data_IF_620346927501
#
_entry.id   IF_620346927501
#
_cell.length_a   1.000
_cell.length_b   1.000
_cell.length_c   1.000
_cell.angle_alpha   90.00
_cell.angle_beta   90.00
_cell.angle_gamma   90.00
#
_symmetry.space_group_name_H-M   'P 1'
#
loop_
_entity.id
_entity.type
_entity.pdbx_description
1 polymer ?
#
# COMPACT_ATOMS: atom_id res chain seq x y z
N UNK A 1 11.46 -1.88 -18.79
CA UNK A 1 10.69 -2.53 -17.85
C UNK A 1 9.51 -1.74 -17.23
N UNK A 2 9.44 -0.78 -16.99
CA UNK A 2 8.64 0.08 -16.21
C UNK A 2 7.48 -0.16 -17.61
N UNK A 3 7.20 0.63 -18.45
CA UNK A 3 6.72 1.50 -19.55
C UNK A 3 6.02 -0.16 -19.93
N UNK A 4 6.51 -1.15 -20.12
CA UNK A 4 6.13 -2.37 -20.37
C UNK A 4 4.68 -2.77 -19.19
N UNK A 5 4.99 -2.58 -17.86
CA UNK A 5 4.20 -2.75 -17.11
C UNK A 5 2.72 -1.67 -16.85
N UNK A 6 3.28 -0.30 -17.43
CA UNK A 6 2.43 0.34 -17.55
C UNK A 6 1.33 0.51 -18.63
N UNK A 7 1.82 0.25 -20.06
CA UNK A 7 1.41 -0.42 -21.54
C UNK A 7 0.14 -1.32 -21.24
N UNK A 8 0.51 -2.49 -20.20
CA UNK A 8 0.15 -3.99 -19.83
C UNK A 8 -1.13 -3.86 -18.71
N UNK A 9 -0.71 -2.56 -17.89
CA UNK A 9 -2.13 -1.66 -16.92
C UNK A 9 -2.56 -1.16 -17.80
N UNK A 10 -2.79 -0.57 -18.60
CA UNK A 10 -3.39 0.38 -19.26
C UNK A 10 -4.27 -0.94 -20.53
N UNK A 11 -4.01 -1.99 -20.81
CA UNK A 11 -4.45 -3.17 -21.91
C UNK A 11 -5.36 -3.62 -20.61
N UNK A 12 -5.26 -3.99 -19.92
CA UNK A 12 -5.74 -4.56 -18.47
C UNK A 12 -7.41 -3.57 -18.29
N UNK A 13 -7.38 -2.40 -18.25
CA UNK A 13 -8.28 -0.86 -17.63
C UNK A 13 -9.27 -1.18 -18.69
N UNK A 14 -8.28 -1.09 -20.25
CA UNK A 14 -9.31 -0.88 -21.22
C UNK A 14 -10.07 -2.01 -21.28
N UNK A 15 -10.01 -3.15 -21.52
CA UNK A 15 -10.05 -4.07 -21.66
C UNK A 15 -11.10 -5.23 -21.08
N UNK A 16 -10.88 -4.75 -19.66
CA UNK A 16 -11.72 -5.33 -18.54
C UNK A 16 -12.42 -4.74 -18.05
N UNK A 17 -12.00 -3.06 -17.89
CA UNK A 17 -12.81 -2.31 -17.31
C UNK A 17 -12.63 -2.31 -15.83
N UNK A 18 -14.31 -2.27 -14.92
CA UNK A 18 -14.01 -2.36 -13.78
C UNK A 18 -13.49 -3.32 -13.39
N UNK A 19 -13.54 -4.72 -13.70
CA UNK A 19 -12.61 -5.80 -13.28
C UNK A 19 -11.56 -5.74 -13.49
N UNK A 20 -11.37 -5.37 -14.32
CA UNK A 20 -9.75 -5.02 -14.57
C UNK A 20 -9.01 -3.90 -13.26
N UNK A 21 -9.97 -3.02 -12.81
CA UNK A 21 -9.39 -2.19 -11.91
C UNK A 21 -9.32 -2.56 -11.15
N UNK A 22 -10.06 -3.55 -10.32
CA UNK A 22 -10.56 -4.17 -8.79
C UNK A 22 -9.15 -5.17 -8.79
N UNK A 23 -9.34 -6.03 -10.00
CA UNK A 23 -8.07 -7.42 -9.60
C UNK A 23 -6.72 -6.30 -9.85
N UNK A 24 -6.50 -5.16 -10.47
CA UNK A 24 -5.37 -4.56 -10.43
C UNK A 24 -4.81 -4.55 -8.76
N UNK A 25 -5.87 -3.85 -8.34
CA UNK A 25 -6.35 -2.77 -7.23
C UNK A 25 -5.97 -3.78 -6.15
N UNK A 26 -6.55 -4.99 -6.39
CA UNK A 26 -6.69 -6.40 -5.13
C UNK A 26 -5.02 -6.48 -5.19
N UNK A 27 -4.09 -7.02 -6.55
CA UNK A 27 -2.68 -7.43 -6.46
C UNK A 27 -2.14 -6.62 -6.07
N UNK A 28 -1.98 -5.42 -6.80
CA UNK A 28 -1.06 -4.09 -5.71
C UNK A 28 -1.31 -3.81 -4.47
N UNK A 29 -2.26 -4.27 -3.56
CA UNK A 29 -2.16 -4.64 -1.81
C UNK A 29 -1.42 -5.68 -1.51
N UNK A 30 -1.17 -6.97 -2.62
CA UNK A 30 -0.66 -7.98 -2.09
C UNK A 30 1.02 -7.71 -2.73
N UNK A 31 1.15 -7.16 -3.80
CA UNK A 31 2.31 -7.08 -4.62
C UNK A 31 2.79 -5.61 -4.72
N UNK A 32 3.21 -4.70 -4.07
CA UNK A 32 3.27 -3.50 -3.20
C UNK A 32 4.46 -3.00 -5.17
N UNK A 33 4.81 -3.54 -5.84
CA UNK A 33 5.63 -3.23 -7.30
C UNK A 33 4.40 -2.47 -8.08
N UNK A 34 3.49 -2.90 -8.20
CA UNK A 34 2.69 -2.09 -9.05
C UNK A 34 1.78 -0.80 -8.55
N UNK A 35 2.10 0.35 -8.92
CA UNK A 35 1.76 1.86 -8.13
C UNK A 35 0.35 2.10 -8.71
N UNK A 36 -0.50 2.03 -7.47
CA UNK A 36 -1.56 2.42 -8.08
C UNK A 36 -2.10 3.96 -8.19
N UNK A 37 -1.42 4.89 -7.90
CA UNK A 37 -0.84 6.48 -8.15
C UNK A 37 -0.67 6.27 -9.94
N UNK A 38 -0.40 4.73 -10.65
CA UNK A 38 -0.62 4.30 -11.97
C UNK A 38 -2.30 4.66 -12.54
N UNK A 39 -2.70 3.28 -11.62
CA UNK A 39 -3.95 2.98 -11.84
C UNK A 39 -5.09 2.98 -11.70
N UNK A 40 -5.47 4.00 -10.42
CA UNK A 40 -6.29 4.62 -10.11
C UNK A 40 -6.82 6.34 -10.99
N UNK A 41 -5.40 6.97 -11.35
CA UNK A 41 -5.68 8.03 -12.54
C UNK A 41 -5.81 7.50 -13.51
N UNK A 42 -5.57 6.44 -14.81
CA UNK A 42 -5.62 5.97 -15.55
C UNK A 42 -7.50 5.23 -15.87
N UNK A 43 -8.06 5.16 -14.54
CA UNK A 43 -8.75 4.55 -14.79
C UNK A 43 -9.76 5.54 -14.57
N UNK A 44 -9.19 6.80 -14.07
CA UNK A 44 -10.63 7.91 -14.23
C UNK A 44 -10.36 8.52 -15.90
N UNK A 45 -9.03 8.76 -16.41
CA UNK A 45 -9.26 8.85 -17.95
C UNK A 45 -9.69 8.11 -18.40
N UNK A 46 -10.00 6.72 -18.31
CA UNK A 46 -10.97 6.30 -18.89
C UNK A 46 -12.46 6.23 -18.99
N UNK A 47 -12.77 6.27 -18.29
CA UNK A 47 -14.09 6.91 -17.51
C UNK A 47 -14.35 8.62 -18.20
N UNK A 48 -13.26 9.32 -18.01
CA UNK A 48 -13.91 10.56 -19.20
C UNK A 48 -13.72 10.55 -20.12
N UNK A 49 -13.18 9.55 -21.48
CA UNK A 49 -13.42 8.93 -22.21
C UNK A 49 -15.39 8.31 -22.59
N UNK A 50 -15.72 8.07 -21.89
CA UNK A 50 -17.11 7.82 -21.52
C UNK A 50 -17.02 6.32 -21.58
N UNK A 51 -15.79 5.30 -21.42
CA UNK A 51 -16.28 3.96 -21.76
C UNK A 51 -16.77 3.58 -20.02
N UNK A 52 -16.64 4.35 -19.34
CA UNK A 52 -16.50 3.49 -17.77
C UNK A 52 -17.41 5.00 -17.41
N UNK A 53 -18.26 4.89 -15.84
CA UNK A 53 -18.55 5.99 -15.07
C UNK A 53 -17.53 6.15 -13.88
N UNK A 54 -17.12 7.15 -13.83
CA UNK A 54 -16.40 7.63 -12.23
C UNK A 54 -16.46 6.68 -10.99
N UNK A 55 -17.71 6.90 -10.40
CA UNK A 55 -18.02 5.94 -9.74
C UNK A 55 -18.25 4.82 -9.58
N UNK A 56 -18.55 4.11 -10.62
CA UNK A 56 -18.18 2.41 -11.04
C UNK A 56 -16.69 2.18 -10.66
N UNK A 57 -15.75 2.79 -11.49
CA UNK A 57 -14.17 2.98 -11.59
C UNK A 57 -13.83 2.74 -9.54
N UNK A 58 -14.33 4.12 -9.06
CA UNK A 58 -14.17 4.34 -7.65
C UNK A 58 -15.00 3.14 -6.95
N UNK A 59 -15.38 2.97 -7.29
CA UNK A 59 -16.55 1.32 -6.49
C UNK A 59 -15.58 0.36 -6.88
N UNK A 60 -14.72 0.38 -8.08
CA UNK A 60 -13.98 -1.31 -8.36
C UNK A 60 -12.72 -0.93 -7.78
N UNK A 61 -12.53 -0.39 -7.90
CA UNK A 61 -10.97 -0.18 -7.02
C UNK A 61 -10.93 -0.15 -5.07
N UNK A 62 -11.85 0.26 -4.83
CA UNK A 62 -12.36 0.71 -3.42
C UNK A 62 -12.60 -1.21 -3.27
N UNK A 63 -13.37 -2.19 -4.00
CA UNK A 63 -13.41 -3.58 -3.89
C UNK A 63 -12.37 -4.27 -4.34
N UNK A 64 -11.32 -4.02 -4.93
CA UNK A 64 -10.29 -4.35 -4.89
C UNK A 64 -9.30 -4.13 -3.77
N UNK A 65 -9.49 -3.07 -3.44
CA UNK A 65 -8.57 -2.28 -1.96
C UNK A 65 -9.02 -3.34 -1.08
N UNK A 66 -10.37 -3.35 -0.85
CA UNK A 66 -11.03 -4.51 0.22
C UNK A 66 -10.26 -5.73 0.29
N UNK A 67 -10.34 -6.57 -0.85
CA UNK A 67 -10.07 -8.06 -1.17
C UNK A 67 -8.68 -8.14 -0.82
N UNK A 68 -7.77 -7.04 -1.49
CA UNK A 68 -6.16 -6.99 -0.99
C UNK A 68 -6.12 -7.25 0.22
N UNK A 69 -6.89 -6.06 1.27
CA UNK A 69 -6.61 -5.68 2.80
C UNK A 69 -7.11 -6.95 2.99
N UNK A 70 -8.13 -7.82 2.38
CA UNK A 70 -8.56 -8.89 3.83
C UNK A 70 -7.82 -10.01 3.23
N UNK A 71 -7.03 -10.11 2.36
CA UNK A 71 -6.36 -11.07 2.03
C UNK A 71 -5.24 -11.36 2.67
N UNK A 72 -4.13 -10.04 3.07
CA UNK A 72 -3.04 -9.61 3.92
C UNK A 72 -3.59 -9.39 5.32
N UNK A 73 -4.48 -9.15 5.40
CA UNK A 73 -4.97 -9.62 7.11
C UNK A 73 -5.39 -11.02 7.21
N UNK A 74 -6.17 -11.24 6.62
CA UNK A 74 -6.26 -13.27 7.16
C UNK A 74 -4.87 -13.88 6.94
N UNK A 75 -4.07 -13.68 6.22
CA UNK A 75 -2.47 -14.24 6.16
C UNK A 75 -2.03 -14.00 7.28
N UNK A 76 -1.53 -12.78 7.39
CA UNK A 76 -1.52 -12.08 8.54
C UNK A 76 -1.39 -12.95 10.51
N UNK A 77 -3.34 -12.61 10.27
CA UNK A 77 -3.79 -13.44 10.99
C UNK A 77 -3.73 -15.19 11.84
N UNK A 78 -3.65 -15.48 10.17
CA UNK A 78 -3.05 -17.16 10.65
C UNK A 78 -1.97 -17.40 10.66
N UNK A 79 -0.69 -16.38 10.17
CA UNK A 79 0.61 -16.82 10.98
C UNK A 79 0.59 -16.10 12.68
N UNK A 80 -0.14 -15.31 12.74
CA UNK A 80 -0.63 -15.24 14.60
C UNK A 80 0.94 -14.04 14.80
N UNK A 81 0.82 -13.55 15.81
CA UNK A 81 1.90 -12.82 16.67
C UNK A 81 3.06 -13.77 17.19
N UNK A 82 2.85 -15.06 17.59
CA UNK A 82 3.81 -16.00 18.12
C UNK A 82 5.17 -15.93 16.99
N UNK A 83 4.48 -16.50 15.86
CA UNK A 83 5.48 -16.67 14.75
C UNK A 83 5.95 -15.55 14.19
N UNK A 84 5.48 -14.68 14.17
CA UNK A 84 5.78 -13.15 14.05
C UNK A 84 7.22 -12.43 14.86
N UNK A 85 6.68 -12.89 16.00
CA UNK A 85 7.85 -12.54 17.46
C UNK A 85 8.95 -13.44 17.15
N UNK A 86 8.69 -15.16 16.86
CA UNK A 86 9.68 -15.78 16.50
C UNK A 86 10.46 -15.57 15.24
N UNK A 87 9.95 -15.00 14.39
CA UNK A 87 10.85 -14.43 12.90
C UNK A 87 12.03 -13.43 13.44
N UNK A 88 11.47 -12.36 14.54
CA UNK A 88 11.91 -11.30 14.89
C UNK A 88 13.36 -11.34 15.45
N UNK A 89 12.84 -12.29 16.51
CA UNK A 89 14.02 -12.96 17.53
C UNK A 89 14.75 -13.93 17.10
N UNK A 90 14.81 -14.35 15.72
CA UNK A 90 15.61 -15.15 14.66
C UNK A 90 16.29 -14.44 13.97
N UNK A 91 15.11 -12.98 13.22
CA UNK A 91 16.18 -12.70 12.13
C UNK A 91 16.77 -11.36 12.37
N UNK A 92 15.49 -10.60 13.10
CA UNK A 92 15.29 -9.31 13.24
C UNK A 92 16.71 -8.69 13.39
N UNK A 93 17.91 -9.48 13.73
CA UNK A 93 19.21 -8.57 13.79
C UNK A 93 19.85 -8.27 12.26
N UNK A 94 19.34 -8.99 11.65
CA UNK A 94 19.61 -8.75 10.12
C UNK A 94 18.80 -7.15 9.75
N UNK A 95 17.69 -7.04 10.32
CA UNK A 95 16.57 -6.10 9.94
C UNK A 95 17.00 -4.75 10.72
N UNK A 96 17.87 -4.46 12.47
CA UNK A 96 18.25 -3.95 12.97
C UNK A 96 16.54 -3.77 13.57
N UNK A 97 16.06 -4.92 13.43
CA UNK A 97 14.57 -5.22 14.49
C UNK A 97 15.01 -5.80 15.83
N UNK A 98 14.49 -5.23 17.11
CA UNK A 98 14.95 -6.01 18.59
C UNK A 98 13.35 -6.01 18.64
N UNK A 99 13.05 -7.36 19.88
CA UNK A 99 12.02 -7.67 20.43
C UNK A 99 11.50 -6.05 21.18
N UNK A 100 11.80 -5.12 21.28
CA UNK A 100 11.41 -3.75 22.57
C UNK A 100 11.01 -2.97 21.59
N UNK A 101 11.56 -3.13 19.72
CA UNK A 101 10.94 -2.31 18.80
C UNK A 101 9.72 -3.44 18.51
N UNK A 102 9.17 -4.33 18.31
CA UNK A 102 8.27 -4.95 18.54
C UNK A 102 7.28 -4.78 19.80
N UNK A 103 7.43 -5.13 20.28
CA UNK A 103 6.60 -4.71 21.71
C UNK A 103 6.23 -3.02 21.67
N UNK A 104 6.94 -2.00 21.51
CA UNK A 104 6.59 -0.81 21.02
C UNK A 104 5.39 -0.07 20.45
N UNK A 105 5.93 -0.80 18.43
CA UNK A 105 4.69 -0.68 17.65
C UNK A 105 3.74 -1.45 17.96
N UNK A 106 3.57 -2.87 18.79
CA UNK A 106 2.41 -3.20 19.50
C UNK A 106 1.47 -2.57 19.99
N UNK A 107 2.32 -2.40 21.13
CA UNK A 107 1.33 -1.03 22.15
C UNK A 107 0.66 -0.12 21.50
N UNK A 108 1.96 0.74 20.16
CA UNK A 108 1.05 1.98 19.80
C UNK A 108 0.13 1.28 19.04
N UNK A 109 0.18 0.25 18.04
CA UNK A 109 -0.76 -0.21 17.41
C UNK A 109 -2.24 -0.34 18.12
N UNK A 110 -1.74 -1.20 18.95
CA UNK A 110 -3.02 -1.35 20.26
C UNK A 110 -4.12 -0.05 20.72
N UNK A 111 -3.27 1.19 21.32
CA UNK A 111 -3.91 2.32 21.51
C UNK A 111 -4.33 3.13 20.23
N UNK A 112 -3.52 3.06 19.23
CA UNK A 112 -4.18 4.14 18.09
C UNK A 112 -4.65 2.95 16.77
N UNK A 113 -5.01 1.98 16.73
CA UNK A 113 -5.50 1.00 15.64
C UNK A 113 -6.22 1.86 14.62
N UNK A 114 -7.68 2.43 15.15
CA UNK A 114 -8.35 2.97 14.54
C UNK A 114 -7.84 3.37 13.56
N UNK A 115 -6.86 4.91 13.97
CA UNK A 115 -6.68 6.19 13.58
C UNK A 115 -5.91 5.59 12.76
N UNK A 116 -4.75 4.95 13.10
CA UNK A 116 -3.58 4.26 12.04
C UNK A 116 -3.94 3.52 10.89
N UNK A 117 -4.90 2.74 10.82
CA UNK A 117 -5.65 2.34 9.91
C UNK A 117 -6.33 2.82 8.37
N UNK A 118 -6.91 4.09 8.99
CA UNK A 118 -7.17 4.63 8.29
C UNK A 118 -6.49 5.86 7.78
N UNK A 119 -5.48 6.18 8.62
CA UNK A 119 -4.59 7.42 7.97
C UNK A 119 -3.91 6.72 7.13
N UNK A 120 -3.13 5.71 7.57
CA UNK A 120 -1.95 4.89 6.45
C UNK A 120 -2.48 4.26 5.06
N UNK A 121 -4.40 4.22 5.26
CA UNK A 121 -4.82 4.05 4.17
C UNK A 121 -4.35 5.36 2.96
N UNK A 122 -4.14 6.68 3.50
CA UNK A 122 -4.30 7.42 2.67
C UNK A 122 -2.62 8.04 2.64
N UNK A 123 -1.79 7.33 2.70
CA UNK A 123 -0.20 6.90 2.14
C UNK A 123 -0.03 6.20 1.23
N UNK A 124 0.51 6.14 0.30
CA UNK A 124 1.38 5.48 -0.47
C UNK A 124 2.31 4.32 0.08
N UNK A 125 1.87 3.21 -0.36
CA UNK A 125 2.87 1.82 0.31
C UNK A 125 2.63 1.66 1.59
N UNK A 126 2.26 2.38 2.83
CA UNK A 126 1.45 2.00 4.09
C UNK A 126 0.26 1.24 3.78
N UNK A 127 -0.74 1.79 3.04
CA UNK A 127 -2.06 1.53 2.80
C UNK A 127 -2.22 -0.08 2.23
N UNK A 128 -1.31 -0.70 2.12
CA UNK A 128 -1.23 -2.09 2.05
C UNK A 128 -0.44 -2.43 3.27
N UNK A 129 0.22 -2.39 3.51
CA UNK A 129 1.07 -2.59 4.98
C UNK A 129 0.72 -2.35 6.14
N UNK A 130 -0.04 -1.68 6.69
CA UNK A 130 -0.94 -1.45 7.70
C UNK A 130 -1.87 -3.15 8.16
N UNK A 131 -2.68 -3.49 6.81
CA UNK A 131 -3.26 -4.79 6.75
C UNK A 131 -2.22 -6.09 7.70
N UNK A 132 -1.30 -5.84 7.67
CA UNK A 132 -0.34 -6.85 8.50
C UNK A 132 -0.29 -6.60 9.71
N UNK A 133 0.18 -5.77 10.84
CA UNK A 133 -0.09 -5.48 12.20
C UNK A 133 -1.49 -5.49 12.41
N UNK A 134 -1.90 -5.12 12.02
CA UNK A 134 -3.91 -5.75 12.12
C UNK A 134 -3.90 -6.64 12.23
N UNK A 135 -3.74 -7.50 11.15
CA UNK A 135 -4.28 -9.28 11.29
C UNK A 135 -3.68 -9.64 12.31
N UNK A 136 -1.99 -9.23 12.42
CA UNK A 136 -1.23 -10.06 13.77
C UNK A 136 -2.31 -10.00 14.54
N UNK A 137 -2.51 -8.62 15.02
CA UNK A 137 -3.00 -8.26 16.53
C UNK A 137 -4.59 -8.25 16.33
N UNK A 138 -5.10 -9.72 15.72
CA UNK A 138 -6.70 -9.64 15.46
C UNK A 138 -7.52 -8.43 15.68
N UNK A 139 -7.08 -7.24 14.60
CA UNK A 139 -8.05 -6.21 15.14
C UNK A 139 -9.70 -6.56 14.94
N UNK A 140 -10.73 -5.87 15.29
CA UNK A 140 -12.00 -6.68 15.05
C UNK A 140 -12.41 -6.36 13.89
N UNK A 141 -13.05 -7.67 13.06
CA UNK A 141 -13.31 -7.01 11.46
C UNK A 141 -14.08 -6.13 11.10
N UNK A 142 -14.73 -5.89 11.73
CA UNK A 142 -15.35 -4.34 11.77
C UNK A 142 -15.12 -3.47 11.53
N UNK A 143 -14.54 -3.23 12.41
CA UNK A 143 -13.65 -1.71 12.99
C UNK A 143 -12.55 -1.75 11.46
N UNK A 144 -11.97 -3.02 11.64
CA UNK A 144 -11.16 -3.07 10.46
C UNK A 144 -11.70 -2.50 8.93
N UNK A 145 -12.73 -3.11 8.46
CA UNK A 145 -13.32 -3.07 7.59
C UNK A 145 -14.01 -1.36 7.18
N UNK A 146 -14.58 -0.61 8.39
CA UNK A 146 -14.80 0.33 8.58
C UNK A 146 -13.97 1.42 7.80
N UNK A 147 -12.34 1.46 8.83
CA UNK A 147 -11.71 2.25 8.82
C UNK A 147 -10.68 2.03 7.12
N UNK A 148 -10.58 0.64 6.98
CA UNK A 148 -10.17 0.56 5.47
C UNK A 148 -11.25 1.10 4.11
N UNK A 149 -12.61 1.16 4.49
CA UNK A 149 -13.36 1.18 3.53
C UNK A 149 -13.50 2.91 3.47
N UNK A 150 -13.34 3.24 4.67
CA UNK A 150 -13.35 5.33 4.47
C UNK A 150 -12.05 5.42 4.32
N UNK A 151 -10.67 5.18 4.59
CA UNK A 151 -9.71 5.42 4.11
C UNK A 151 -9.29 5.23 2.81
N UNK A 152 -9.48 3.56 2.23
CA UNK A 152 -9.61 3.43 0.78
C UNK A 152 -10.43 4.62 -0.55
N UNK A 153 -11.48 4.91 0.65
CA UNK A 153 -12.42 5.66 -0.59
C UNK A 153 -12.06 6.94 -0.91
N UNK A 154 -11.58 7.65 0.26
CA UNK A 154 -11.11 9.11 -0.28
C UNK A 154 -9.69 8.82 -1.18
N UNK A 155 -9.26 7.79 -0.63
CA UNK A 155 -7.59 7.88 -1.37
C UNK A 155 -8.52 7.42 -2.94
N UNK A 156 -9.15 6.56 -3.46
CA UNK A 156 -9.55 6.20 -4.53
C UNK A 156 -10.35 7.41 -4.95
N UNK A 157 -11.38 8.08 -4.54
CA UNK A 157 -12.04 9.01 -5.00
C UNK A 157 -11.36 9.96 -5.21
N UNK A 158 -9.83 10.81 -4.71
CA UNK A 158 -8.90 11.39 -5.06
C UNK A 158 -7.91 11.36 -6.14
N UNK A 159 -7.64 9.98 -6.56
CA UNK A 159 -7.10 9.89 -7.58
C UNK A 159 -7.85 9.18 -8.95
N UNK A 160 -8.84 8.43 -9.03
CA UNK A 160 -10.13 8.71 -10.00
C UNK A 160 -10.23 9.81 -10.34
N UNK A 161 -10.62 11.01 -9.37
CA UNK A 161 -11.31 11.88 -9.58
C UNK A 161 -10.10 13.02 -10.77
N UNK A 162 -8.78 12.88 -9.90
CA UNK A 162 -7.96 13.61 -10.51
C UNK A 162 -7.88 13.13 -11.77
N UNK A 163 -7.71 11.81 -12.30
CA UNK A 163 -7.37 11.36 -13.13
C UNK A 163 -8.73 11.73 -14.24
N UNK A 164 -10.19 11.57 -14.11
CA UNK A 164 -11.27 12.36 -14.73
C UNK A 164 -11.17 13.80 -14.91
N UNK A 165 -10.71 14.40 -14.09
CA UNK A 165 -10.49 15.87 -14.32
C UNK A 165 -8.93 16.30 -15.21
N UNK A 166 -8.57 15.34 -15.06
CA UNK A 166 -7.50 15.97 -16.02
C UNK A 166 -7.35 15.57 -17.65
N UNK A 167 -8.54 14.62 -17.95
CA UNK A 167 -9.35 14.36 -18.54
C UNK A 167 -8.18 14.13 -20.10
N UNK A 168 -8.55 14.44 -21.33
CA UNK A 168 -7.57 14.56 -22.86
C UNK A 168 -5.78 15.11 -22.57
N UNK A 169 -6.00 16.16 -21.54
CA UNK A 169 -4.41 16.94 -20.71
C UNK A 169 -3.66 15.40 -20.30
N UNK A 170 -3.78 14.11 -20.57
CA UNK A 170 -2.83 13.00 -19.43
C UNK A 170 -1.68 13.22 -20.12
N UNK A 171 -1.19 13.26 -21.44
CA UNK A 171 -0.23 13.75 -21.71
C UNK A 171 0.88 14.86 -20.64
N UNK A 172 0.37 15.74 -20.21
CA UNK A 172 1.04 16.76 -19.31
C UNK A 172 1.21 16.04 -18.41
N UNK A 173 0.50 15.05 -17.98
CA UNK A 173 0.19 14.75 -16.37
C UNK A 173 1.48 13.49 -16.69
N UNK A 174 1.65 12.85 -16.93
CA UNK A 174 2.50 11.63 -17.61
C UNK A 174 3.78 12.29 -16.52
N UNK A 175 4.42 13.72 -16.91
CA UNK A 175 5.56 14.28 -16.15
C UNK A 175 5.45 14.16 -14.83
N UNK A 176 4.39 14.69 -13.62
CA UNK A 176 4.31 15.18 -12.74
C UNK A 176 4.27 13.87 -12.17
N UNK A 177 3.49 12.60 -12.69
CA UNK A 177 3.13 11.27 -12.15
C UNK A 177 4.54 10.17 -12.23
N UNK A 178 5.24 10.27 -13.23
CA UNK A 178 6.69 9.99 -13.31
C UNK A 178 7.38 10.30 -11.96
N UNK A 179 7.68 12.15 -11.62
CA UNK A 179 8.14 12.75 -10.49
C UNK A 179 7.66 12.22 -9.08
N UNK A 180 6.18 11.88 -9.47
CA UNK A 180 5.77 11.29 -7.89
C UNK A 180 6.69 9.84 -7.70
N UNK A 181 6.05 8.84 -8.98
CA UNK A 181 6.95 7.65 -8.41
C UNK A 181 8.06 7.44 -8.66
N UNK A 182 8.98 8.82 -8.59
CA UNK A 182 10.40 8.52 -8.67
C UNK A 182 10.67 9.01 -6.87
N UNK A 183 10.00 9.94 -6.63
CA UNK A 183 9.84 10.25 -5.21
C UNK A 183 9.73 9.04 -3.86
N UNK A 184 8.66 8.57 -4.47
CA UNK A 184 7.80 7.09 -3.89
C UNK A 184 8.97 6.26 -4.24
N UNK A 185 9.74 6.03 -5.44
CA UNK A 185 10.65 5.17 -5.27
C UNK A 185 12.27 5.48 -4.64
N UNK A 186 12.32 6.94 -4.23
CA UNK A 186 13.51 7.08 -3.53
C UNK A 186 13.28 7.16 -2.10
N UNK A 187 12.11 7.28 -1.73
CA UNK A 187 12.23 7.09 0.07
C UNK A 187 11.68 5.50 0.70
N UNK A 188 11.33 4.90 -0.39
CA UNK A 188 11.67 3.66 -0.22
C UNK A 188 13.00 2.98 -0.43
N UNK A 189 13.82 3.45 -1.50
CA UNK A 189 15.18 3.29 -1.62
C UNK A 189 15.36 3.59 0.22
N UNK A 190 15.55 4.87 0.32
CA UNK A 190 16.16 5.36 1.45
C UNK A 190 15.59 4.86 2.76
N UNK A 191 14.65 4.26 2.76
CA UNK A 191 13.83 3.63 3.94
C UNK A 191 14.82 2.01 3.97
N UNK A 192 14.91 1.54 2.49
CA UNK A 192 15.66 0.57 2.53
C UNK A 192 17.42 0.04 3.26
N UNK A 193 17.64 1.77 2.76
CA UNK A 193 19.05 2.06 3.34
C UNK A 193 19.17 2.11 4.40
N UNK A 194 18.44 3.01 5.33
CA UNK A 194 18.40 3.41 6.58
C UNK A 194 18.19 1.61 7.29
N UNK A 195 17.02 1.22 7.06
CA UNK A 195 17.05 -0.15 7.59
C UNK A 195 18.76 -0.98 7.74
N UNK A 196 19.24 -0.80 6.26
CA UNK A 196 20.22 -1.95 6.26
C UNK A 196 21.34 -1.06 7.09
N UNK A 197 21.03 0.07 7.32
CA UNK A 197 22.26 0.69 7.36
C UNK A 197 21.88 0.57 9.12
N UNK A 198 20.87 0.81 9.78
CA UNK A 198 20.69 0.62 11.61
C UNK A 198 21.20 -0.91 11.73
N UNK A 199 20.54 -2.09 10.99
CA UNK A 199 21.13 -3.23 11.21
C UNK A 199 22.66 -3.85 11.18
N UNK A 200 23.46 -3.06 9.51
CA UNK A 200 24.99 -3.67 10.24
C UNK A 200 25.94 -2.86 10.71
N UNK A 201 25.45 -1.49 10.85
CA UNK A 201 26.19 -0.34 11.84
C UNK A 201 26.25 -0.04 12.59
N UNK A 202 24.74 -0.03 12.86
CA UNK A 202 25.35 0.55 14.62
C UNK A 202 25.64 -0.32 15.88
N UNK A 203 25.00 -2.23 15.28
CA UNK A 203 25.70 -2.98 15.96
C UNK A 203 26.72 -3.09 15.70
N UNK A 204 27.97 -2.48 15.05
CA UNK A 204 29.76 -2.40 15.36
C UNK A 204 29.88 -1.13 16.26
N UNK A 205 29.25 -0.68 15.81
CA UNK A 205 30.21 0.74 16.85
C UNK A 205 29.88 0.32 18.46
N UNK A 206 28.67 -0.23 18.84
CA UNK A 206 28.36 -0.49 20.62
C UNK A 206 29.65 -1.72 20.57
N UNK A 207 30.14 -2.75 19.89
CA UNK A 207 31.08 -3.38 20.42
C UNK A 207 32.62 -3.01 20.35
N UNK A 208 32.65 -1.72 19.77
CA UNK A 208 34.10 -1.10 19.87
C UNK A 208 34.15 -0.29 21.03
N UNK A 209 33.29 -0.08 22.28
CA UNK A 209 33.69 0.67 22.99
C UNK A 209 33.57 0.10 24.49
N UNK A 210 33.98 -0.86 24.76
CA UNK A 210 34.03 -1.98 25.80
C UNK A 210 35.70 -2.46 25.48
#
# INVERSE_FOLDING_TARGET
>A
MLEGLVEWTISVVETLGYAGVAALVALENLFPPIPSEVVLPLAGFVAAGGGATVWGMVAAATLGSMIGAYALYGISAAIGPVRLRQFVVRHGRWFGLSEEDLDRSEGWFDDHARLAVFVCRCIPLMRSLISIPAGFRRMPLGTFTLFTLAGSLIWNIGLVGAGYLLGEEWERVESPLDFVQKIVLALVALAIAWLVWRGFVKPRIQSRGE
#
